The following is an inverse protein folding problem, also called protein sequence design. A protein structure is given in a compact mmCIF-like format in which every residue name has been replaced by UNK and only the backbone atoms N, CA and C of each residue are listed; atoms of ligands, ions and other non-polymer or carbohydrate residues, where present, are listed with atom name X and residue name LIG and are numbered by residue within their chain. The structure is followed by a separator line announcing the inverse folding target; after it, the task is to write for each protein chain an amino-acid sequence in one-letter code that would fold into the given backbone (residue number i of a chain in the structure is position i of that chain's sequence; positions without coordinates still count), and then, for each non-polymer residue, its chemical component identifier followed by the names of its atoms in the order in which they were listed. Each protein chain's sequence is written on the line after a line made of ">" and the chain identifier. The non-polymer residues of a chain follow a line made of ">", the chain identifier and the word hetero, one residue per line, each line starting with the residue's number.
data_IF_025509246906
#
_entry.id   IF_025509246906
#
_cell.length_a   1.000
_cell.length_b   1.000
_cell.length_c   1.000
_cell.angle_alpha   90.00
_cell.angle_beta   90.00
_cell.angle_gamma   90.00
#
_symmetry.space_group_name_H-M   'P 1'
#
loop_
_entity.id
_entity.type
_entity.pdbx_description
1 polymer ?
#
# COMPACT_ATOMS: atom_id res chain seq x y z
N UNK A 1 -6.13 -11.11 -46.21
CA UNK A 1 -7.30 -11.23 -45.68
C UNK A 1 -7.81 -12.21 -46.26
N UNK A 2 -8.38 -13.41 -45.54
CA UNK A 2 -9.40 -14.67 -46.04
C UNK A 2 -10.19 -14.31 -45.17
N UNK A 3 -11.38 -13.97 -45.07
CA UNK A 3 -12.64 -14.30 -44.29
C UNK A 3 -13.34 -15.24 -45.10
N UNK A 4 -12.60 -16.53 -43.79
CA UNK A 4 -13.47 -17.62 -43.91
C UNK A 4 -14.99 -17.63 -43.84
N UNK A 5 -15.25 -17.94 -44.24
CA UNK A 5 -17.37 -18.68 -44.16
C UNK A 5 -16.79 -19.81 -43.17
N UNK A 6 -16.83 -19.37 -41.79
CA UNK A 6 -17.62 -20.79 -40.79
C UNK A 6 -19.07 -20.96 -41.03
N UNK A 7 -18.94 -22.31 -41.62
CA UNK A 7 -20.35 -22.51 -41.62
C UNK A 7 -20.79 -23.53 -40.02
N UNK A 8 -21.85 -22.57 -39.88
CA UNK A 8 -22.42 -22.45 -38.99
C UNK A 8 -23.30 -23.89 -38.75
N UNK A 9 -21.76 -24.36 -37.15
CA UNK A 9 -22.12 -25.59 -36.74
C UNK A 9 -23.70 -25.77 -35.77
N UNK A 10 -24.36 -26.35 -36.06
CA UNK A 10 -25.83 -26.36 -35.29
C UNK A 10 -25.94 -26.33 -34.04
N UNK A 11 -24.82 -27.11 -33.66
CA UNK A 11 -24.76 -27.54 -32.44
C UNK A 11 -23.98 -26.43 -31.94
N UNK A 12 -23.04 -25.51 -32.10
CA UNK A 12 -22.35 -24.43 -31.74
C UNK A 12 -23.88 -23.00 -31.55
N UNK A 13 -24.14 -23.16 -32.47
CA UNK A 13 -25.35 -22.32 -32.80
C UNK A 13 -26.26 -22.41 -31.47
N UNK A 14 -27.02 -23.70 -31.28
CA UNK A 14 -27.92 -24.18 -29.85
C UNK A 14 -27.15 -24.17 -28.62
N UNK A 15 -25.73 -24.09 -28.38
CA UNK A 15 -24.88 -23.68 -27.24
C UNK A 15 -25.17 -22.46 -27.17
N UNK A 16 -24.91 -21.54 -28.11
CA UNK A 16 -24.74 -20.34 -27.93
C UNK A 16 -26.12 -19.35 -27.69
N UNK A 17 -27.71 -20.20 -27.89
CA UNK A 17 -29.00 -20.13 -27.89
C UNK A 17 -28.79 -20.18 -26.18
N UNK A 18 -28.34 -21.63 -25.68
CA UNK A 18 -28.45 -21.69 -24.22
C UNK A 18 -27.97 -20.78 -23.77
N UNK A 19 -26.45 -20.39 -23.50
CA UNK A 19 -26.07 -19.39 -22.92
C UNK A 19 -26.63 -17.88 -22.83
N UNK A 20 -27.56 -17.57 -23.83
CA UNK A 20 -27.85 -16.29 -23.89
C UNK A 20 -29.24 -16.67 -23.11
N UNK A 21 -30.49 -18.18 -23.29
CA UNK A 21 -31.34 -18.05 -22.83
C UNK A 21 -31.00 -18.02 -20.74
N UNK A 22 -29.89 -18.97 -20.57
CA UNK A 22 -29.24 -18.91 -19.25
C UNK A 22 -29.45 -17.62 -18.82
N UNK A 23 -28.32 -16.57 -19.53
CA UNK A 23 -27.83 -14.91 -19.26
C UNK A 23 -29.19 -14.23 -18.79
N UNK A 24 -30.36 -14.18 -19.99
CA UNK A 24 -31.55 -13.76 -19.48
C UNK A 24 -32.55 -13.97 -18.85
N UNK A 25 -32.26 -15.56 -18.16
CA UNK A 25 -33.03 -15.31 -16.99
C UNK A 25 -32.42 -15.09 -15.90
N UNK A 26 -31.16 -15.46 -15.50
CA UNK A 26 -30.17 -14.30 -14.80
C UNK A 26 -30.70 -13.23 -14.48
N UNK A 27 -31.00 -12.37 -15.33
CA UNK A 27 -30.98 -10.90 -15.47
C UNK A 27 -32.50 -11.07 -14.83
N UNK A 28 -33.44 -11.46 -15.52
CA UNK A 28 -34.62 -11.20 -14.88
C UNK A 28 -34.63 -11.85 -13.54
N UNK A 29 -34.11 -12.55 -12.99
CA UNK A 29 -34.20 -13.23 -11.55
C UNK A 29 -33.56 -11.46 -10.68
N UNK A 30 -32.82 -10.90 -11.21
CA UNK A 30 -32.39 -9.86 -10.89
C UNK A 30 -32.99 -8.66 -10.95
N UNK A 31 -33.63 -8.33 -11.44
CA UNK A 31 -34.37 -7.19 -12.01
C UNK A 31 -35.57 -7.55 -10.52
N UNK A 32 -36.41 -8.60 -11.10
CA UNK A 32 -37.43 -9.56 -9.90
C UNK A 32 -36.83 -8.81 -8.49
N UNK A 33 -35.79 -9.49 -7.98
CA UNK A 33 -35.46 -8.83 -6.58
C UNK A 33 -35.26 -7.40 -6.88
N UNK A 34 -35.09 -6.82 -7.68
CA UNK A 34 -34.65 -5.59 -7.32
C UNK A 34 -36.24 -4.72 -7.47
N UNK A 35 -37.30 -5.19 -7.86
CA UNK A 35 -38.61 -4.44 -7.80
C UNK A 35 -39.15 -5.02 -6.85
N UNK A 36 -39.14 -6.09 -6.00
CA UNK A 36 -39.45 -7.17 -4.90
C UNK A 36 -39.37 -6.19 -3.53
N UNK A 37 -37.94 -5.18 -3.95
CA UNK A 37 -37.11 -5.07 -2.78
C UNK A 37 -37.24 -3.65 -2.84
N UNK A 38 -37.71 -2.97 -3.87
CA UNK A 38 -38.30 -1.17 -4.18
C UNK A 38 -36.24 -0.76 -3.79
N UNK A 39 -35.57 -1.44 -4.37
CA UNK A 39 -34.01 -1.17 -4.80
C UNK A 39 -33.58 0.16 -5.62
N UNK A 40 -34.38 1.36 -5.40
CA UNK A 40 -34.98 2.35 -6.17
C UNK A 40 -34.26 3.66 -5.55
N UNK A 41 -32.77 4.89 -6.30
CA UNK A 41 -32.76 5.58 -6.18
C UNK A 41 -33.38 7.09 -6.80
N UNK A 42 -33.68 8.04 -6.11
CA UNK A 42 -34.87 8.98 -6.62
C UNK A 42 -36.20 8.49 -7.47
N UNK A 43 -36.68 7.26 -6.69
CA UNK A 43 -37.76 6.93 -7.67
C UNK A 43 -37.30 6.13 -8.70
N UNK A 44 -36.10 5.71 -9.52
CA UNK A 44 -35.78 5.00 -10.49
C UNK A 44 -35.07 3.81 -9.87
N UNK A 45 -35.49 2.68 -10.45
CA UNK A 45 -35.63 1.65 -9.96
C UNK A 45 -34.09 0.40 -10.63
N UNK A 46 -33.05 0.66 -9.78
CA UNK A 46 -31.65 0.43 -9.98
C UNK A 46 -31.45 -0.93 -10.87
N UNK A 47 -32.17 -1.88 -10.55
CA UNK A 47 -33.05 -3.19 -12.01
C UNK A 47 -32.83 -2.85 -13.12
N UNK A 48 -33.14 -2.02 -13.71
CA UNK A 48 -32.71 -1.35 -15.01
C UNK A 48 -31.48 -1.31 -15.64
N UNK A 49 -30.81 -1.23 -14.72
CA UNK A 49 -29.27 -1.29 -14.92
C UNK A 49 -28.38 -2.12 -14.94
N UNK A 50 -28.60 -3.24 -13.68
CA UNK A 50 -27.93 -4.35 -12.99
C UNK A 50 -28.65 -5.46 -13.77
N UNK A 51 -29.73 -5.24 -14.20
CA UNK A 51 -30.60 -7.10 -14.87
C UNK A 51 -29.74 -7.34 -16.09
N UNK A 52 -29.62 -6.35 -16.96
CA UNK A 52 -28.26 -6.13 -18.39
C UNK A 52 -27.37 -6.88 -17.93
N UNK A 53 -26.79 -6.11 -16.90
CA UNK A 53 -25.21 -6.67 -16.48
C UNK A 53 -25.24 -7.88 -15.94
N UNK A 54 -26.13 -8.58 -15.07
CA UNK A 54 -25.75 -9.45 -14.61
C UNK A 54 -26.50 -10.76 -15.62
N UNK A 55 -27.21 -10.39 -16.61
CA UNK A 55 -27.43 -11.27 -17.74
C UNK A 55 -26.10 -11.43 -18.95
N UNK A 56 -25.80 -10.32 -19.22
CA UNK A 56 -24.92 -10.23 -20.06
C UNK A 56 -23.30 -11.10 -19.23
N UNK A 57 -22.89 -10.68 -18.32
CA UNK A 57 -22.27 -11.06 -17.34
C UNK A 57 -22.10 -12.94 -17.03
N UNK A 58 -23.16 -13.96 -17.25
CA UNK A 58 -23.56 -14.45 -16.86
C UNK A 58 -23.10 -15.52 -17.96
N UNK A 59 -24.06 -14.75 -19.11
CA UNK A 59 -23.45 -15.17 -20.26
C UNK A 59 -22.23 -15.25 -20.82
N UNK A 60 -21.39 -14.31 -20.47
CA UNK A 60 -19.92 -14.20 -20.86
C UNK A 60 -19.30 -15.56 -20.26
N UNK A 61 -19.14 -16.00 -19.16
CA UNK A 61 -18.90 -16.96 -18.67
C UNK A 61 -19.33 -18.13 -18.82
N UNK A 62 -20.45 -18.57 -19.51
CA UNK A 62 -21.03 -19.84 -20.00
C UNK A 62 -20.80 -19.74 -21.00
N UNK A 63 -20.36 -18.75 -21.97
CA UNK A 63 -19.92 -18.87 -23.09
C UNK A 63 -18.17 -19.49 -23.49
N UNK A 64 -17.19 -18.36 -22.30
CA UNK A 64 -16.20 -19.11 -22.22
C UNK A 64 -16.33 -20.39 -21.80
N UNK A 65 -17.31 -21.01 -20.83
CA UNK A 65 -16.72 -22.17 -20.53
C UNK A 65 -17.69 -23.36 -21.29
N UNK A 66 -18.51 -22.97 -22.24
CA UNK A 66 -19.06 -24.07 -22.79
C UNK A 66 -18.95 -24.24 -24.57
N UNK A 67 -18.29 -22.99 -25.06
CA UNK A 67 -17.95 -22.81 -26.07
C UNK A 67 -16.45 -22.35 -26.65
N UNK A 68 -15.94 -21.50 -25.45
CA UNK A 68 -14.33 -21.45 -25.25
C UNK A 68 -14.55 -20.21 -26.34
N UNK A 69 -15.33 -18.78 -26.58
CA UNK A 69 -15.75 -17.82 -27.66
C UNK A 69 -16.72 -17.05 -26.60
N UNK A 70 -16.52 -15.82 -26.93
CA UNK A 70 -17.23 -14.50 -25.89
C UNK A 70 -18.39 -14.29 -27.48
N UNK A 71 -19.47 -14.50 -26.71
CA UNK A 71 -20.85 -14.34 -27.85
C UNK A 71 -21.18 -12.92 -27.76
N UNK A 72 -20.52 -12.05 -26.96
CA UNK A 72 -20.55 -10.37 -26.75
C UNK A 72 -21.70 -9.61 -26.10
N UNK A 73 -22.45 -10.88 -24.77
CA UNK A 73 -23.59 -10.17 -23.97
C UNK A 73 -24.49 -10.27 -24.26
N UNK A 74 -25.08 -10.64 -25.48
CA UNK A 74 -26.76 -10.70 -26.04
C UNK A 74 -27.36 -10.43 -25.66
N UNK A 75 -28.01 -11.40 -24.20
CA UNK A 75 -28.84 -11.36 -23.59
C UNK A 75 -28.66 -9.83 -22.29
N UNK A 76 -27.45 -9.42 -22.65
CA UNK A 76 -27.21 -7.71 -21.83
C UNK A 76 -28.51 -6.96 -22.99
N UNK A 77 -28.03 -7.11 -23.92
CA UNK A 77 -29.25 -5.89 -25.16
C UNK A 77 -29.83 -6.25 -25.09
N UNK A 78 -30.56 -7.57 -24.83
CA UNK A 78 -31.71 -8.40 -25.64
C UNK A 78 -32.32 -7.61 -23.87
N UNK A 79 -32.45 -8.09 -22.80
CA UNK A 79 -33.10 -7.33 -21.50
C UNK A 79 -32.39 -6.07 -21.15
N UNK A 80 -32.12 -4.80 -22.05
CA UNK A 80 -31.48 -3.66 -22.01
C UNK A 80 -32.54 -2.85 -23.04
N UNK A 81 -33.03 -3.86 -23.92
CA UNK A 81 -33.92 -3.31 -24.82
C UNK A 81 -35.45 -3.14 -24.24
N UNK A 82 -35.53 -4.81 -23.68
CA UNK A 82 -37.17 -4.75 -23.11
C UNK A 82 -37.13 -3.87 -21.47
N UNK A 83 -35.91 -4.11 -20.79
CA UNK A 83 -36.55 -3.09 -19.97
C UNK A 83 -36.86 -1.62 -20.10
N UNK A 84 -35.98 -1.16 -21.24
CA UNK A 84 -35.83 0.09 -21.65
C UNK A 84 -37.46 0.20 -22.21
N UNK A 85 -37.99 -0.82 -23.25
CA UNK A 85 -39.27 -0.90 -23.72
C UNK A 85 -40.03 -0.92 -22.50
N UNK A 86 -40.01 -1.94 -21.82
CA UNK A 86 -40.66 -1.86 -20.85
C UNK A 86 -41.73 -0.90 -20.10
N UNK A 87 -40.34 -0.42 -19.96
CA UNK A 87 -40.59 0.85 -18.11
C UNK A 87 -40.79 2.21 -18.81
N UNK A 88 -40.07 2.66 -20.11
CA UNK A 88 -40.87 3.62 -20.56
C UNK A 88 -41.96 4.15 -21.37
N UNK A 89 -42.40 2.93 -22.22
CA UNK A 89 -43.22 2.99 -22.87
C UNK A 89 -44.56 2.26 -22.55
N UNK A 90 -44.24 0.60 -21.97
CA UNK A 90 -45.63 0.48 -21.71
C UNK A 90 -46.21 0.45 -20.43
N UNK A 91 -45.17 1.13 -19.23
CA UNK A 91 -45.44 1.80 -18.25
C UNK A 91 -46.29 3.03 -17.44
N UNK A 92 -45.71 3.60 -19.00
CA UNK A 92 -46.34 5.42 -19.32
C UNK A 92 -47.30 5.47 -20.14
N UNK A 93 -48.59 5.09 -19.98
CA UNK A 93 -49.58 4.49 -20.77
C UNK A 93 -50.51 6.33 -20.96
N UNK A 94 -49.62 7.16 -21.12
CA UNK A 94 -50.08 8.13 -21.32
C UNK A 94 -49.58 9.03 -22.80
N UNK A 95 -48.75 7.86 -23.22
CA UNK A 95 -47.87 8.51 -24.88
C UNK A 95 -48.75 6.79 -25.58
N UNK A 96 -49.95 7.59 -26.00
CA UNK A 96 -49.96 6.49 -27.50
C UNK A 96 -49.48 6.45 -28.49
N UNK A 97 -49.65 6.22 -29.63
CA UNK A 97 -48.64 6.41 -30.72
C UNK A 97 -49.20 7.68 -31.63
N UNK A 98 -48.36 8.82 -31.24
CA UNK A 98 -48.42 9.89 -31.43
C UNK A 98 -47.11 10.36 -31.92
N UNK A 99 -46.95 11.62 -32.59
CA UNK A 99 -46.17 12.84 -32.82
C UNK A 99 -45.71 13.17 -31.49
N UNK A 100 -45.77 13.42 -30.44
CA UNK A 100 -45.71 13.54 -29.31
C UNK A 100 -44.92 12.23 -28.64
N UNK A 101 -45.19 11.08 -28.58
CA UNK A 101 -44.61 9.77 -28.29
C UNK A 101 -43.25 9.63 -29.32
N UNK A 102 -43.45 9.93 -30.52
CA UNK A 102 -41.95 9.28 -31.16
C UNK A 102 -40.84 10.99 -30.75
N UNK A 103 -41.57 12.11 -30.34
CA UNK A 103 -40.79 13.16 -29.92
C UNK A 103 -39.99 12.72 -28.50
N UNK A 104 -40.71 11.92 -27.63
CA UNK A 104 -40.54 11.74 -26.30
C UNK A 104 -39.54 10.80 -26.28
N UNK A 105 -39.72 9.49 -27.39
CA UNK A 105 -38.77 8.62 -27.35
C UNK A 105 -37.43 8.95 -27.56
N UNK A 106 -36.99 9.83 -28.74
CA UNK A 106 -35.44 10.45 -29.15
C UNK A 106 -35.71 11.03 -27.84
N UNK A 107 -36.05 12.52 -26.76
CA UNK A 107 -35.57 12.82 -25.85
C UNK A 107 -35.37 11.96 -24.55
N UNK A 108 -36.09 10.91 -24.44
CA UNK A 108 -35.35 9.29 -23.38
C UNK A 108 -34.01 8.97 -23.79
N UNK A 109 -34.72 8.88 -25.28
CA UNK A 109 -33.18 7.93 -25.88
C UNK A 109 -31.72 9.05 -25.82
N UNK A 110 -31.90 10.33 -25.96
CA UNK A 110 -30.92 11.33 -26.28
C UNK A 110 -30.55 11.30 -24.28
N UNK A 111 -31.25 11.21 -23.36
CA UNK A 111 -31.16 10.86 -22.23
C UNK A 111 -30.85 9.15 -21.08
N UNK A 112 -30.86 8.60 -22.17
CA UNK A 112 -30.37 7.24 -22.09
C UNK A 112 -28.89 6.85 -22.53
N UNK A 113 -28.87 7.98 -23.35
CA UNK A 113 -26.77 7.79 -24.44
C UNK A 113 -26.16 8.05 -22.80
N UNK A 114 -26.26 8.90 -21.94
CA UNK A 114 -25.49 9.36 -20.83
C UNK A 114 -25.04 8.22 -19.86
N UNK A 115 -25.97 7.71 -19.85
CA UNK A 115 -26.38 6.72 -18.81
C UNK A 115 -25.72 5.21 -18.77
N UNK A 116 -26.09 5.14 -20.42
CA UNK A 116 -25.20 4.13 -21.17
C UNK A 116 -23.76 4.17 -21.28
N UNK A 117 -23.62 5.35 -21.35
CA UNK A 117 -21.84 5.54 -21.34
C UNK A 117 -21.36 5.55 -19.99
N UNK A 118 -21.78 6.29 -18.63
CA UNK A 118 -21.21 5.84 -17.61
C UNK A 118 -21.67 4.36 -17.01
N UNK A 119 -22.24 3.75 -17.70
CA UNK A 119 -22.38 2.01 -17.16
C UNK A 119 -21.27 1.67 -18.19
N UNK A 120 -21.04 2.00 -19.77
CA UNK A 120 -19.70 1.24 -19.97
C UNK A 120 -18.29 1.71 -19.64
N UNK A 121 -18.32 2.68 -18.61
CA UNK A 121 -17.39 3.41 -18.12
C UNK A 121 -17.06 2.41 -16.73
N UNK A 122 -18.70 2.27 -16.45
CA UNK A 122 -18.54 1.48 -14.78
C UNK A 122 -17.76 -0.13 -15.19
N UNK A 123 -18.54 -0.73 -16.54
CA UNK A 123 -17.62 -1.71 -16.90
C UNK A 123 -16.70 -1.81 -17.20
N UNK A 124 -15.95 -0.72 -17.70
CA UNK A 124 -14.47 -1.12 -18.28
C UNK A 124 -13.42 -0.61 -17.19
N UNK A 125 -14.22 0.26 -16.09
CA UNK A 125 -12.97 0.36 -15.02
C UNK A 125 -12.95 -0.67 -14.41
N UNK A 126 -14.72 -1.11 -13.93
CA UNK A 126 -14.72 -2.66 -13.10
C UNK A 126 -13.63 -3.97 -13.92
N UNK A 127 -13.75 -3.77 -15.43
CA UNK A 127 -12.83 -4.67 -16.26
C UNK A 127 -11.32 -4.30 -15.88
N UNK A 128 -10.63 -3.28 -15.91
CA UNK A 128 -9.29 -3.08 -15.32
C UNK A 128 -8.98 -3.29 -14.38
N UNK A 129 -9.71 -2.84 -13.32
CA UNK A 129 -9.79 -3.54 -11.97
C UNK A 129 -9.82 -4.98 -11.40
N UNK A 130 -10.52 -5.48 -12.18
CA UNK A 130 -10.49 -6.92 -12.13
C UNK A 130 -9.48 -7.76 -12.93
N UNK A 131 -8.73 -7.23 -14.36
CA UNK A 131 -7.47 -7.40 -14.30
C UNK A 131 -6.57 -7.40 -13.99
N UNK A 132 -6.32 -6.10 -12.72
CA UNK A 132 -5.24 -5.71 -12.10
C UNK A 132 -5.63 -6.55 -10.89
N UNK A 133 -6.44 -6.99 -10.42
CA UNK A 133 -6.72 -8.10 -9.17
C UNK A 133 -6.28 -9.34 -9.35
N UNK A 134 -6.43 -10.04 -10.72
CA UNK A 134 -5.97 -11.29 -11.56
C UNK A 134 -4.29 -10.94 -11.35
N UNK A 135 -4.22 -9.90 -11.83
CA UNK A 135 -2.33 -9.70 -12.17
C UNK A 135 -1.74 -9.67 -10.48
N UNK A 136 -2.41 -9.34 -10.01
CA UNK A 136 -1.45 -9.64 -8.73
C UNK A 136 -1.85 -10.93 -7.88
N UNK A 137 -3.16 -11.84 -8.07
CA UNK A 137 -3.26 -12.74 -7.69
C UNK A 137 -2.20 -13.93 -8.28
N UNK A 138 -1.94 -13.47 -9.88
CA UNK A 138 -0.85 -14.57 -10.54
C UNK A 138 0.36 -14.13 -10.12
N UNK A 139 1.21 -12.85 -9.63
CA UNK A 139 2.07 -12.48 -8.65
C UNK A 139 2.17 -13.48 -7.57
N UNK A 140 1.67 -13.33 -6.81
CA UNK A 140 0.76 -14.26 -5.55
C UNK A 140 0.86 -15.59 -5.52
N UNK A 141 0.47 -16.07 -6.24
CA UNK A 141 0.92 -17.63 -7.02
C UNK A 141 2.11 -17.43 -7.39
N UNK A 142 2.63 -17.09 -8.15
CA UNK A 142 3.96 -17.17 -8.71
C UNK A 142 4.92 -17.27 -7.74
N UNK A 143 4.92 -16.23 -6.69
CA UNK A 143 5.61 -16.42 -5.32
C UNK A 143 5.87 -17.60 -4.43
N UNK A 144 4.10 -17.99 -4.14
CA UNK A 144 3.92 -18.74 -3.58
C UNK A 144 4.60 -20.44 -4.07
N UNK A 145 4.35 -20.42 -5.77
CA UNK A 145 4.85 -21.97 -6.38
C UNK A 145 6.61 -21.99 -6.30
N UNK A 146 7.13 -20.29 -6.41
CA UNK A 146 8.62 -20.93 -6.49
C UNK A 146 9.23 -21.05 -5.11
N UNK A 147 8.54 -20.58 -3.82
CA UNK A 147 8.45 -20.83 -2.46
C UNK A 147 8.68 -22.47 -2.24
N UNK A 148 6.97 -23.21 -3.03
CA UNK A 148 6.67 -24.50 -3.02
C UNK A 148 7.32 -25.56 -3.48
N UNK A 149 8.59 -25.03 -5.14
CA UNK A 149 9.24 -25.59 -5.99
C UNK A 149 10.54 -25.69 -5.44
N UNK A 150 11.71 -24.63 -4.40
CA UNK A 150 11.91 -24.95 -3.94
C UNK A 150 12.21 -25.94 -3.02
N UNK A 151 13.31 -27.10 -3.69
CA UNK A 151 12.75 -28.36 -2.76
C UNK A 151 13.06 -27.72 -1.16
N UNK A 152 12.31 -28.22 -0.49
CA UNK A 152 12.35 -27.95 0.96
C UNK A 152 13.81 -28.43 1.45
N UNK A 153 14.89 -27.75 1.45
CA UNK A 153 16.30 -28.50 2.33
C UNK A 153 16.08 -28.96 3.44
N UNK A 154 15.57 -30.39 3.18
CA UNK A 154 15.48 -31.30 4.68
C UNK A 154 17.09 -30.93 5.38
N UNK A 155 16.57 -30.24 6.34
CA UNK A 155 17.47 -29.59 7.30
C UNK A 155 17.89 -30.72 7.77
N UNK A 156 18.52 -31.91 7.45
CA UNK A 156 19.41 -32.65 8.06
C UNK A 156 19.53 -31.37 9.10
N UNK A 157 19.46 -31.98 10.69
CA UNK A 157 19.84 -31.03 11.45
C UNK A 157 21.03 -31.31 11.93
N UNK A 158 22.32 -31.15 11.37
CA UNK A 158 23.06 -30.71 11.81
C UNK A 158 22.98 -30.44 12.96
N UNK A 159 23.05 -30.48 14.12
CA UNK A 159 23.33 -29.70 15.45
C UNK A 159 24.09 -28.44 15.07
N UNK A 160 23.29 -27.01 14.64
CA UNK A 160 23.87 -26.21 14.36
C UNK A 160 24.43 -25.59 16.23
N UNK A 161 25.39 -25.91 16.59
CA UNK A 161 25.23 -24.73 17.91
C UNK A 161 25.31 -23.97 17.90
N UNK A 162 23.98 -24.20 18.27
CA UNK A 162 23.29 -22.24 18.56
C UNK A 162 24.31 -21.63 19.38
N UNK A 163 25.75 -20.92 18.96
CA UNK A 163 26.84 -20.23 19.47
C UNK A 163 25.72 -19.11 20.31
N UNK A 164 24.99 -19.22 21.62
CA UNK A 164 24.42 -17.83 22.22
C UNK A 164 25.42 -16.97 22.27
N UNK A 165 25.36 -16.24 21.08
CA UNK A 165 25.86 -14.95 20.87
C UNK A 165 25.41 -14.15 21.97
N UNK A 166 26.31 -14.02 23.07
CA UNK A 166 25.96 -13.31 24.55
C UNK A 166 26.01 -11.95 24.20
N UNK A 167 24.92 -11.21 24.66
CA UNK A 167 24.45 -9.74 24.34
C UNK A 167 25.85 -9.71 24.73
N UNK A 168 26.24 -8.22 23.68
CA UNK A 168 27.49 -7.36 24.51
C UNK A 168 26.86 -6.82 25.72
N UNK A 169 27.48 -6.42 26.78
CA UNK A 169 27.85 -5.97 27.96
C UNK A 169 27.82 -4.49 27.41
N UNK A 170 27.78 -3.07 27.75
CA UNK A 170 28.26 -1.86 27.72
C UNK A 170 28.68 -1.90 28.71
N UNK A 171 30.02 -1.40 28.95
CA UNK A 171 30.75 -1.52 30.30
C UNK A 171 30.61 -0.15 30.80
N UNK A 172 29.46 0.08 31.66
CA UNK A 172 30.12 1.58 32.45
C UNK A 172 30.86 2.18 33.22
N UNK A 173 31.59 1.26 33.20
CA UNK A 173 32.82 1.60 34.51
C UNK A 173 34.16 2.01 33.44
N UNK A 174 34.18 1.36 32.33
CA UNK A 174 35.06 1.65 31.33
C UNK A 174 34.66 2.65 30.40
N UNK A 175 33.70 2.89 30.24
CA UNK A 175 33.47 4.09 29.31
C UNK A 175 33.76 5.39 30.39
N UNK A 176 33.52 5.41 31.45
CA UNK A 176 33.42 6.00 32.75
C UNK A 176 34.88 6.68 32.76
N UNK A 177 35.44 5.55 32.89
CA UNK A 177 37.43 5.10 33.16
C UNK A 177 37.90 6.35 32.16
N UNK A 178 37.44 5.61 30.88
CA UNK A 178 37.94 6.36 29.44
C UNK A 178 37.61 8.16 29.33
N UNK A 179 36.45 8.48 29.82
CA UNK A 179 35.95 9.86 30.09
C UNK A 179 37.15 10.46 31.32
N UNK A 180 36.45 10.09 32.20
CA UNK A 180 37.40 10.82 33.41
C UNK A 180 38.87 10.81 33.44
N UNK A 181 39.29 9.77 32.97
CA UNK A 181 40.97 9.81 32.86
C UNK A 181 41.56 10.88 31.78
N UNK A 182 40.34 11.66 31.34
CA UNK A 182 40.71 12.49 30.06
C UNK A 182 40.97 13.84 30.53
N UNK A 183 41.17 14.15 32.12
CA UNK A 183 41.35 15.07 32.83
C UNK A 183 40.54 16.82 32.34
N UNK A 184 39.50 16.48 31.75
CA UNK A 184 38.81 17.57 31.33
C UNK A 184 37.33 17.67 31.84
N UNK A 185 36.86 18.94 31.99
CA UNK A 185 35.42 19.38 32.99
C UNK A 185 34.60 19.52 31.45
N UNK A 186 33.47 18.93 31.76
CA UNK A 186 32.37 18.69 30.96
C UNK A 186 31.28 19.63 32.24
N UNK A 187 30.83 20.59 31.45
CA UNK A 187 29.71 21.51 32.42
C UNK A 187 28.64 21.63 31.65
N UNK A 188 27.37 21.17 32.00
CA UNK A 188 26.30 21.66 31.12
C UNK A 188 25.45 23.06 31.69
N UNK A 189 25.96 23.53 32.65
CA UNK A 189 25.78 24.89 32.79
C UNK A 189 26.57 26.06 31.99
N UNK A 190 25.88 27.22 31.66
CA UNK A 190 27.03 28.36 31.12
C UNK A 190 28.09 28.85 31.60
N UNK A 191 27.85 28.80 32.93
CA UNK A 191 28.94 29.34 33.88
C UNK A 191 29.58 28.83 34.59
N UNK A 192 30.68 29.11 35.33
CA UNK A 192 31.52 27.76 36.50
C UNK A 192 31.67 29.15 37.84
N UNK A 193 30.68 29.12 38.39
CA UNK A 193 30.73 30.23 39.98
C UNK A 193 32.60 30.54 40.30
N UNK A 194 33.09 29.30 40.70
CA UNK A 194 34.22 29.05 41.08
C UNK A 194 35.12 29.29 40.86
N UNK A 195 35.63 29.37 39.88
CA UNK A 195 36.87 29.08 39.02
C UNK A 195 36.62 30.06 38.16
N UNK A 196 37.84 31.07 37.59
CA UNK A 196 38.25 31.86 36.26
C UNK A 196 38.42 30.58 35.17
N UNK A 197 38.06 31.51 34.42
CA UNK A 197 38.29 30.57 33.13
C UNK A 197 38.54 31.90 32.04
N UNK A 198 39.11 31.54 30.72
CA UNK A 198 39.55 31.90 29.65
C UNK A 198 38.53 30.85 28.62
N UNK A 199 37.36 32.12 28.22
CA UNK A 199 37.12 31.48 27.07
C UNK A 199 37.45 31.43 25.37
N UNK A 200 37.41 30.56 24.50
CA UNK A 200 38.11 29.78 23.74
C UNK A 200 37.55 30.21 22.64
N UNK A 201 36.58 29.41 22.11
CA UNK A 201 35.60 29.52 21.10
C UNK A 201 34.31 28.56 21.26
N UNK A 202 33.48 28.53 20.86
CA UNK A 202 32.52 27.38 20.55
C UNK A 202 33.13 26.10 19.31
N UNK A 203 32.49 25.03 20.05
CA UNK A 203 33.26 23.73 19.51
C UNK A 203 31.68 23.03 18.94
N UNK A 204 32.03 22.14 18.03
CA UNK A 204 30.49 21.23 18.05
C UNK A 204 31.68 19.45 17.47
N UNK A 205 30.89 18.47 17.98
CA UNK A 205 31.27 17.11 16.94
C UNK A 205 29.99 16.72 17.10
N UNK A 206 30.10 15.56 15.82
CA UNK A 206 28.39 14.79 14.97
C UNK A 206 29.22 13.80 14.73
N UNK A 207 28.39 12.64 15.35
CA UNK A 207 28.89 10.89 15.41
C UNK A 207 26.86 11.04 14.48
N UNK A 208 27.37 9.78 13.71
CA UNK A 208 26.51 9.14 12.95
C UNK A 208 26.48 7.69 13.15
N UNK A 209 25.21 7.33 13.75
CA UNK A 209 24.90 5.64 14.13
C UNK A 209 23.73 4.85 13.23
N UNK A 210 23.65 4.26 12.26
CA UNK A 210 23.39 3.25 11.66
C UNK A 210 22.13 2.65 12.46
N UNK A 211 20.93 2.63 12.37
CA UNK A 211 20.08 1.86 12.78
C UNK A 211 19.77 0.78 12.66
N UNK A 212 19.48 -0.49 12.98
CA UNK A 212 19.06 -1.82 13.03
C UNK A 212 18.54 -1.79 11.77
N UNK A 213 18.48 -2.70 10.47
CA UNK A 213 17.95 -2.33 8.85
C UNK A 213 16.60 -3.55 9.30
N UNK A 214 16.59 -4.34 9.64
CA UNK A 214 15.59 -5.19 10.06
C UNK A 214 14.05 -4.74 10.33
N UNK A 215 13.33 -4.96 9.41
CA UNK A 215 11.87 -4.60 9.55
C UNK A 215 11.37 -5.11 9.83
N UNK A 216 11.65 -6.33 10.72
CA UNK A 216 11.08 -7.33 11.64
C UNK A 216 12.11 -8.00 12.56
N UNK A 217 12.43 -8.11 13.41
CA UNK A 217 12.94 -8.84 14.93
C UNK A 217 12.36 -9.51 15.70
N UNK A 218 12.83 -10.80 15.13
CA UNK A 218 12.76 -12.11 15.88
C UNK A 218 12.15 -11.95 17.69
N UNK A 219 13.16 -10.79 18.28
CA UNK A 219 12.98 -10.92 19.47
C UNK A 219 13.55 -9.07 19.58
N UNK A 220 12.14 -8.20 19.59
CA UNK A 220 11.79 -7.06 19.91
C UNK A 220 13.20 -6.46 20.92
N UNK A 221 13.04 -7.16 21.89
CA UNK A 221 13.94 -6.49 23.62
C UNK A 221 15.47 -6.38 23.23
N UNK A 222 15.92 -8.31 22.32
CA UNK A 222 17.25 -7.58 22.36
C UNK A 222 17.74 -6.41 21.26
N UNK A 223 16.69 -6.97 20.47
CA UNK A 223 17.35 -5.13 19.21
C UNK A 223 17.33 -4.11 19.60
N UNK A 224 16.53 -4.04 20.59
CA UNK A 224 16.24 -2.29 21.40
C UNK A 224 17.52 -1.92 22.18
N UNK A 225 17.75 -3.32 23.06
CA UNK A 225 18.77 -3.34 23.91
C UNK A 225 20.49 -2.97 23.01
N UNK A 226 20.62 -3.90 21.62
CA UNK A 226 21.68 -3.67 20.95
C UNK A 226 21.60 -2.28 20.44
N UNK A 227 20.61 -1.60 19.95
CA UNK A 227 20.67 0.16 19.46
C UNK A 227 20.87 1.32 20.57
N UNK A 228 20.25 0.53 21.96
CA UNK A 228 20.74 1.38 22.94
C UNK A 228 21.90 1.39 23.12
N UNK A 229 23.03 0.32 22.74
CA UNK A 229 24.28 0.15 23.12
C UNK A 229 25.06 1.21 21.85
N UNK A 230 24.80 1.01 21.05
CA UNK A 230 25.21 1.37 19.71
C UNK A 230 24.84 3.14 20.12
N UNK A 231 23.84 3.56 20.42
CA UNK A 231 24.10 5.04 20.73
C UNK A 231 24.87 5.83 21.95
N UNK A 232 24.73 4.59 23.03
CA UNK A 232 26.29 5.14 24.30
C UNK A 232 27.45 4.94 23.40
N UNK A 233 28.10 4.39 22.54
CA UNK A 233 29.20 4.15 22.09
C UNK A 233 29.22 5.54 21.49
N UNK A 234 28.01 5.94 20.41
CA UNK A 234 28.17 6.81 19.39
C UNK A 234 28.34 8.27 20.05
N UNK A 235 28.02 8.33 21.59
CA UNK A 235 27.60 9.83 22.33
C UNK A 235 29.30 9.23 23.00
N UNK A 236 29.64 8.39 23.51
CA UNK A 236 31.09 8.60 24.09
C UNK A 236 31.86 9.28 22.82
N UNK A 237 32.06 8.69 21.48
CA UNK A 237 32.92 8.75 20.36
C UNK A 237 32.67 10.18 20.21
N UNK A 238 31.06 10.63 20.18
CA UNK A 238 31.08 12.23 20.05
C UNK A 238 32.08 13.25 20.73
N UNK A 239 31.44 12.35 21.83
CA UNK A 239 32.28 13.12 23.17
C UNK A 239 33.99 13.28 23.15
N UNK A 240 34.40 12.02 22.93
CA UNK A 240 35.92 11.88 22.29
C UNK A 240 36.26 12.64 21.32
N UNK A 241 35.85 12.80 20.14
CA UNK A 241 35.76 13.46 19.40
C UNK A 241 35.51 15.23 19.83
N UNK A 242 34.69 15.74 20.34
CA UNK A 242 34.44 17.23 21.37
C UNK A 242 35.87 17.46 22.05
N UNK A 243 35.98 16.60 22.76
CA UNK A 243 37.25 16.77 23.82
C UNK A 243 38.78 16.93 22.91
N UNK A 244 38.99 15.63 21.61
CA UNK A 244 40.54 16.08 21.22
C UNK A 244 40.35 17.36 20.62
N UNK A 245 39.16 17.97 19.64
CA UNK A 245 39.06 19.40 19.66
C UNK A 245 39.40 20.64 20.21
N UNK A 246 39.00 20.27 21.49
CA UNK A 246 39.15 21.54 22.19
C UNK A 246 40.46 21.59 23.02
N UNK A 247 40.76 20.59 23.18
CA UNK A 247 42.43 19.86 23.65
C UNK A 247 43.54 21.10 22.83
N UNK A 248 43.07 19.72 21.30
CA UNK A 248 43.98 20.60 20.17
C UNK A 248 44.09 22.17 20.29
N UNK A 249 42.61 22.80 20.65
CA UNK A 249 42.85 24.33 20.77
C UNK A 249 43.71 25.31 22.29
N UNK A 250 44.12 23.81 22.65
CA UNK A 250 44.17 24.42 23.99
C UNK A 250 43.79 24.59 25.09
N UNK A 251 42.45 24.22 25.50
CA UNK A 251 41.04 24.00 26.01
C UNK A 251 41.63 22.63 26.97
N UNK A 252 41.01 23.02 28.15
CA UNK A 252 40.48 21.84 29.53
C UNK A 252 39.43 21.26 29.84
N UNK A 253 38.22 22.52 29.40
CA UNK A 253 36.96 22.39 29.90
C UNK A 253 36.20 22.68 28.42
N UNK A 254 34.81 22.48 29.30
CA UNK A 254 33.73 22.99 28.20
C UNK A 254 32.54 23.17 29.29
N UNK A 255 31.90 24.71 28.39
CA UNK A 255 30.67 25.01 29.24
C UNK A 255 29.77 25.09 28.40
N UNK A 256 28.50 25.14 29.06
CA UNK A 256 27.30 24.74 28.31
C UNK A 256 26.82 23.72 27.75
N UNK A 257 27.89 22.47 27.48
CA UNK A 257 27.25 21.09 26.83
C UNK A 257 26.23 21.33 26.91
N UNK A 258 25.95 20.80 25.53
CA UNK A 258 24.32 20.53 25.16
C UNK A 258 24.31 19.10 23.76
N UNK A 259 24.12 18.39 24.09
CA UNK A 259 23.97 16.71 23.51
C UNK A 259 22.72 16.64 22.70
N UNK A 260 22.61 16.53 21.55
CA UNK A 260 21.28 16.68 21.28
C UNK A 260 21.23 15.51 20.28
N UNK A 261 20.26 14.62 20.08
CA UNK A 261 20.05 13.13 19.05
C UNK A 261 18.69 13.51 17.89
N UNK A 262 19.23 13.52 16.71
CA UNK A 262 18.28 13.85 15.70
C UNK A 262 18.28 12.16 14.65
N UNK A 263 16.84 12.06 14.35
CA UNK A 263 16.99 10.90 13.37
C UNK A 263 16.94 11.62 12.09
N UNK A 264 17.87 11.04 11.25
CA UNK A 264 18.41 11.88 9.90
C UNK A 264 18.22 10.44 8.76
N UNK A 265 17.53 10.55 7.62
CA UNK A 265 17.04 9.79 6.63
C UNK A 265 15.78 9.75 6.14
N UNK A 266 15.57 8.98 5.06
CA UNK A 266 14.39 9.11 4.56
C UNK A 266 12.77 8.41 5.45
N UNK A 267 13.75 7.51 6.50
CA UNK A 267 12.74 6.90 7.17
C UNK A 267 13.55 6.65 8.81
N UNK A 268 14.63 7.71 8.93
CA UNK A 268 15.25 7.90 10.10
C UNK A 268 16.03 6.38 10.31
N UNK A 269 16.76 6.18 9.34
CA UNK A 269 17.71 5.21 9.25
C UNK A 269 18.79 5.21 9.96
N UNK A 270 19.10 6.75 10.28
CA UNK A 270 20.35 6.78 11.31
C UNK A 270 20.10 8.17 12.36
N UNK A 271 20.83 7.29 12.89
CA UNK A 271 20.64 8.32 14.88
C UNK A 271 21.90 9.75 14.58
N UNK A 272 21.64 10.57 14.08
CA UNK A 272 22.84 12.04 14.23
C UNK A 272 22.70 12.11 15.93
N UNK A 273 24.15 11.95 16.46
CA UNK A 273 24.55 12.78 18.17
C UNK A 273 25.24 13.38 17.41
N UNK A 274 25.19 14.85 18.19
CA UNK A 274 25.57 15.99 17.92
C UNK A 274 25.97 16.87 19.41
N UNK A 275 27.11 16.85 19.82
CA UNK A 275 27.57 17.31 20.73
C UNK A 275 28.05 18.66 20.16
N UNK A 276 27.74 19.64 21.51
CA UNK A 276 28.03 21.34 21.21
C UNK A 276 28.53 22.30 22.33
N UNK A 277 29.21 22.89 23.04
CA UNK A 277 29.35 23.99 23.84
C UNK A 277 30.27 24.68 23.75
N UNK A 278 30.91 25.76 24.51
CA UNK A 278 31.71 26.68 24.74
C UNK A 278 32.83 26.16 25.61
N UNK A 279 33.81 25.91 24.54
CA UNK A 279 35.49 25.49 25.00
C UNK A 279 35.83 26.33 25.71
N UNK A 280 37.09 26.00 27.12
CA UNK A 280 37.49 26.91 27.82
C UNK A 280 38.91 26.45 28.35
N UNK A 281 39.91 27.24 28.68
CA UNK A 281 40.79 26.94 29.77
C UNK A 281 40.49 27.23 31.22
N UNK A 282 39.84 26.59 32.19
CA UNK A 282 39.99 26.67 33.46
C UNK A 282 41.68 26.81 34.12
N UNK A 283 41.44 28.15 34.76
CA UNK A 283 42.46 27.96 35.88
C UNK A 283 42.76 26.87 36.93
N UNK A 284 44.00 25.87 36.96
CA UNK A 284 44.23 24.90 37.87
C UNK A 284 44.46 25.77 39.12
#
# INVERSE_FOLDING_TARGET
>A
MEFRNKEIDKKQMAKSIFCISVGTAAGLLVYGIFLFFHIDIFGWNLGLIFAPLAAGYVETILADQIIGENIGAISAFILFIDTTFYSFILKNPTLGWNIITAGSIIVILQAAFPTLINYILLVVVGGILSNFFKTIKKYETNIKNRIQNQQFFRWETKDVEIETESLPVYDELESNQMINSAEFYFITSPSMKDKKYEIIQLFHSEVIVEKNKKIINAEPEKAEYLQLIRIKDGKDECLIKLLSKIKNAGGNGILDLSINYSLIGYSGESIQITAMGIGVLIDN
#
